data_IF_393618000049
#
_entry.id   IF_393618000049
#
_cell.length_a   1.000
_cell.length_b   1.000
_cell.length_c   1.000
_cell.angle_alpha   90.00
_cell.angle_beta   90.00
_cell.angle_gamma   90.00
#
_symmetry.space_group_name_H-M   'P 1'
#
loop_
_entity.id
_entity.type
_entity.pdbx_description
1 polymer ?
#
# COMPACT_ATOMS: atom_id res chain seq x y z
N UNK A 1 -19.10 0.88 -3.69
CA UNK A 1 -18.05 1.68 -2.78
C UNK A 1 -19.11 2.39 -1.46
N UNK A 2 -18.36 2.62 -0.53
CA UNK A 2 -19.00 3.24 0.59
C UNK A 2 -18.83 4.85 0.70
N UNK A 3 -19.67 5.69 0.72
CA UNK A 3 -20.09 6.93 0.35
C UNK A 3 -19.33 7.38 1.40
N UNK A 4 -19.19 6.94 2.40
CA UNK A 4 -17.81 7.55 3.97
C UNK A 4 -16.90 7.78 3.29
N UNK A 5 -16.38 7.22 3.04
CA UNK A 5 -14.82 6.92 2.72
C UNK A 5 -14.00 8.41 2.19
N UNK A 6 -15.00 8.60 0.82
CA UNK A 6 -14.60 9.77 0.22
C UNK A 6 -15.08 10.78 0.88
N UNK A 7 -16.31 10.87 1.41
CA UNK A 7 -16.77 11.78 2.51
C UNK A 7 -15.79 12.03 3.47
N UNK A 8 -15.16 11.16 3.68
CA UNK A 8 -13.90 11.28 5.30
C UNK A 8 -12.93 11.99 4.61
N UNK A 9 -12.47 11.50 3.42
CA UNK A 9 -11.03 11.98 2.66
C UNK A 9 -11.08 13.81 2.17
N UNK A 10 -12.29 14.32 2.06
CA UNK A 10 -12.93 15.72 1.84
C UNK A 10 -12.35 16.47 2.45
N UNK A 11 -11.92 16.42 3.51
CA UNK A 11 -11.26 17.61 4.79
C UNK A 11 -10.09 17.72 4.58
N UNK A 12 -9.50 18.89 4.51
CA UNK A 12 -8.17 18.99 4.75
C UNK A 12 -7.19 18.81 6.18
N UNK A 13 -8.49 18.90 7.29
CA UNK A 13 -8.45 18.65 8.44
C UNK A 13 -7.77 17.28 8.59
N UNK A 14 -9.11 16.01 8.12
CA UNK A 14 -8.79 14.81 8.56
C UNK A 14 -7.44 14.45 7.54
N UNK A 15 -7.18 14.74 6.48
CA UNK A 15 -6.31 14.30 5.26
C UNK A 15 -4.68 15.21 6.72
N UNK A 16 -4.63 16.10 6.90
CA UNK A 16 -3.59 16.14 8.03
C UNK A 16 -3.67 15.30 8.91
N UNK A 17 -4.46 15.28 9.77
CA UNK A 17 -4.76 13.76 10.81
C UNK A 17 -3.77 12.44 10.23
N UNK A 18 -4.59 12.33 9.17
CA UNK A 18 -3.67 10.86 8.50
C UNK A 18 -2.30 11.05 8.01
N UNK A 19 -2.33 12.12 7.97
CA UNK A 19 -0.57 12.53 7.84
C UNK A 19 0.21 12.39 8.74
N UNK A 20 -0.66 12.59 9.75
CA UNK A 20 0.41 12.77 11.20
C UNK A 20 0.43 11.21 11.27
N UNK A 21 -0.80 10.44 11.53
CA UNK A 21 -1.17 9.10 11.84
C UNK A 21 -0.09 7.99 10.78
N UNK A 22 0.13 8.48 10.13
CA UNK A 22 0.95 7.75 9.08
C UNK A 22 2.65 7.00 9.53
N UNK A 23 3.03 8.60 10.37
CA UNK A 23 4.56 8.69 10.88
C UNK A 23 4.31 7.88 12.26
N UNK A 24 3.64 8.30 13.04
CA UNK A 24 3.52 7.84 14.77
C UNK A 24 1.85 7.71 15.15
N UNK A 25 1.65 6.65 15.77
CA UNK A 25 0.70 6.74 16.95
C UNK A 25 0.73 7.58 17.62
N UNK A 26 -0.55 8.13 17.81
CA UNK A 26 -0.75 9.26 19.16
C UNK A 26 -2.31 9.27 19.53
N UNK A 27 -2.07 9.70 20.62
CA UNK A 27 -3.08 10.30 21.49
C UNK A 27 -4.04 11.40 20.87
N UNK A 28 -5.50 11.60 21.76
CA UNK A 28 -6.03 12.39 20.85
C UNK A 28 -5.86 13.81 21.21
N UNK A 29 -5.58 13.77 22.82
CA UNK A 29 -4.75 14.99 23.10
C UNK A 29 -3.34 15.39 22.44
N UNK A 30 -3.30 14.34 22.19
CA UNK A 30 -1.20 14.99 20.88
C UNK A 30 -1.91 15.54 19.29
N UNK A 31 -2.56 15.08 18.87
CA UNK A 31 -3.15 15.79 17.90
C UNK A 31 -3.63 16.91 17.63
N UNK A 32 -5.01 16.72 18.59
CA UNK A 32 -5.65 18.03 18.74
C UNK A 32 -4.20 19.25 19.01
N UNK A 33 -2.79 19.23 19.86
CA UNK A 33 -2.21 19.98 20.22
C UNK A 33 -1.46 20.24 18.88
N UNK A 34 -1.04 18.86 18.03
CA UNK A 34 -0.21 19.11 16.81
C UNK A 34 -1.01 20.01 15.58
N UNK A 35 -2.69 20.10 16.09
CA UNK A 35 -3.54 20.55 14.82
C UNK A 35 -4.13 21.95 14.81
N UNK A 36 -3.44 22.36 16.63
CA UNK A 36 -3.76 23.57 16.58
C UNK A 36 -5.71 23.83 16.96
N UNK A 37 -6.08 22.41 17.34
CA UNK A 37 -7.56 22.03 17.41
C UNK A 37 -7.90 21.75 18.92
N UNK A 38 -9.09 21.89 19.48
CA UNK A 38 -9.97 21.41 20.18
C UNK A 38 -9.88 19.90 20.28
N UNK A 39 -9.90 19.26 21.79
CA UNK A 39 -10.18 17.62 22.00
C UNK A 39 -11.58 17.39 21.12
N UNK A 40 -12.25 18.28 21.69
CA UNK A 40 -14.14 17.67 20.69
C UNK A 40 -14.02 17.54 19.69
N UNK A 41 -13.50 18.56 19.11
CA UNK A 41 -13.33 18.62 17.32
C UNK A 41 -12.46 17.50 16.69
N UNK A 42 -11.48 17.05 17.64
CA UNK A 42 -10.26 16.17 17.08
C UNK A 42 -11.13 14.75 17.21
N UNK A 43 -11.81 14.62 18.00
CA UNK A 43 -12.94 13.76 18.74
C UNK A 43 -13.79 13.45 17.69
N UNK A 44 -14.52 14.02 16.73
CA UNK A 44 -15.14 14.33 16.07
C UNK A 44 -14.74 14.18 14.73
N UNK A 45 -13.67 14.53 14.29
CA UNK A 45 -12.92 13.98 13.06
C UNK A 45 -12.33 12.24 13.08
N UNK A 46 -12.06 12.29 14.44
CA UNK A 46 -11.27 10.64 14.72
C UNK A 46 -12.76 9.79 14.51
N UNK A 47 -14.25 9.75 15.17
CA UNK A 47 -14.64 9.48 14.67
C UNK A 47 -15.64 9.08 13.53
N UNK A 48 -15.26 9.92 12.11
CA UNK A 48 -15.92 9.84 11.02
C UNK A 48 -14.68 8.85 10.03
N UNK A 49 -13.58 9.19 10.38
CA UNK A 49 -12.09 8.26 9.93
C UNK A 49 -12.41 7.05 10.27
N UNK A 50 -12.58 6.92 11.72
CA UNK A 50 -12.97 4.91 12.07
C UNK A 50 -13.94 4.73 11.61
N UNK A 51 -14.96 5.18 11.69
CA UNK A 51 -16.11 4.99 10.79
C UNK A 51 -16.01 4.46 9.59
N UNK A 52 -15.19 5.48 8.58
CA UNK A 52 -14.77 5.06 7.19
C UNK A 52 -13.14 3.67 7.15
N UNK A 53 -13.45 3.00 8.23
CA UNK A 53 -11.82 2.72 8.08
C UNK A 53 -10.50 3.17 8.49
N UNK A 54 -10.86 4.47 8.18
CA UNK A 54 -8.88 4.94 7.91
C UNK A 54 -8.16 4.61 9.00
N UNK A 55 -8.99 5.01 10.16
CA UNK A 55 -7.79 4.61 11.29
C UNK A 55 -8.65 3.83 12.22
N UNK A 56 -7.37 3.14 13.51
CA UNK A 56 -8.30 2.26 14.85
C UNK A 56 -7.63 2.78 15.95
N UNK A 57 -8.15 2.78 16.63
CA UNK A 57 -7.93 3.58 18.34
C UNK A 57 -7.44 2.40 19.02
N UNK A 58 -6.53 1.90 19.69
CA UNK A 58 -6.45 1.79 21.08
C UNK A 58 -7.07 2.05 21.91
N UNK A 59 -7.55 1.08 23.21
CA UNK A 59 -7.65 1.87 24.82
C UNK A 59 -6.09 1.28 25.58
N UNK A 60 -5.23 2.52 26.04
CA UNK A 60 -4.53 1.78 26.98
C UNK A 60 -4.67 2.72 28.11
N UNK A 61 -5.02 1.96 28.96
CA UNK A 61 -5.79 2.13 30.59
C UNK A 61 -6.83 3.42 29.92
N UNK A 62 -6.85 4.64 30.59
CA UNK A 62 -7.73 5.43 30.63
C UNK A 62 -7.00 6.43 28.84
N UNK A 63 -6.94 6.04 28.20
CA UNK A 63 -5.92 7.20 27.22
C UNK A 63 -6.04 5.89 25.91
N UNK A 64 -6.30 6.83 24.86
CA UNK A 64 -7.04 6.38 23.37
C UNK A 64 -5.22 6.51 23.03
N UNK A 65 -5.00 5.83 22.10
CA UNK A 65 -4.09 5.81 20.65
C UNK A 65 -4.38 5.59 19.79
N UNK A 66 -4.27 6.39 18.58
CA UNK A 66 -5.03 6.32 17.23
C UNK A 66 -3.79 6.23 16.29
N UNK A 67 -3.76 5.02 15.67
CA UNK A 67 -2.97 4.49 14.09
C UNK A 67 -3.90 4.80 12.91
N UNK A 68 -3.00 5.31 11.99
CA UNK A 68 -3.46 4.96 10.39
C UNK A 68 -3.87 3.66 10.28
N UNK A 69 -4.89 3.55 9.77
CA UNK A 69 -4.89 1.97 8.94
C UNK A 69 -5.09 1.86 7.60
N UNK A 70 -3.54 2.49 7.14
CA UNK A 70 -3.10 2.57 5.45
C UNK A 70 -3.71 1.56 4.89
N UNK A 71 -3.46 -0.34 5.25
CA UNK A 71 -3.93 -1.26 4.27
C UNK A 71 -5.67 -1.28 3.57
N UNK A 72 -5.98 -0.02 4.54
CA UNK A 72 -7.72 0.25 3.85
C UNK A 72 -7.52 1.34 2.95
N UNK A 73 -6.70 2.14 2.69
CA UNK A 73 -6.40 2.54 1.30
C UNK A 73 -6.39 1.98 0.42
N UNK A 74 -5.46 0.55 0.07
CA UNK A 74 -5.34 -0.36 -0.68
C UNK A 74 -6.68 -1.22 -1.01
N UNK A 75 -7.71 -1.43 -0.35
CA UNK A 75 -9.18 -1.36 -0.46
C UNK A 75 -9.56 -0.05 -1.57
N UNK A 76 -9.36 0.82 -1.61
CA UNK A 76 -10.09 1.69 -2.18
C UNK A 76 -9.14 1.45 -3.63
N UNK A 77 -8.15 1.50 -3.62
CA UNK A 77 -7.29 1.58 -5.20
C UNK A 77 -7.76 0.22 -5.57
N UNK A 78 -7.85 -1.02 -5.11
CA UNK A 78 -8.31 -2.21 -5.86
C UNK A 78 -9.63 -1.49 -6.24
N UNK A 79 -10.29 -1.07 -6.10
CA UNK A 79 -11.89 -0.74 -6.71
C UNK A 79 -11.64 0.03 -8.30
N UNK A 80 -10.31 0.32 -7.96
CA UNK A 80 -9.74 0.97 -10.02
C UNK A 80 -9.01 0.50 -10.22
N UNK A 81 -8.47 -1.23 -9.85
CA UNK A 81 -7.52 -1.99 -10.49
C UNK A 81 -8.52 -3.01 -11.34
N UNK A 82 -7.78 -2.64 -12.51
CA UNK A 82 -7.96 -3.43 -13.96
C UNK A 82 -7.93 -4.83 -13.45
N UNK A 83 -8.85 -5.81 -13.48
CA UNK A 83 -8.90 -7.35 -13.05
C UNK A 83 -8.56 -8.44 -14.29
N UNK A 84 -7.65 -8.69 -14.73
CA UNK A 84 -7.64 -9.96 -15.80
C UNK A 84 -7.67 -11.36 -15.48
N UNK A 85 -8.25 -12.23 -16.15
CA UNK A 85 -8.24 -13.62 -15.53
C UNK A 85 -6.80 -14.15 -16.81
N UNK A 86 -5.82 -15.18 -16.69
CA UNK A 86 -5.26 -15.93 -17.29
C UNK A 86 -4.77 -16.79 -16.80
N UNK A 87 -5.10 -18.17 -17.79
CA UNK A 87 -4.70 -19.31 -17.91
C UNK A 87 -3.42 -19.51 -18.16
N UNK A 88 -2.33 -20.67 -17.24
CA UNK A 88 -1.67 -20.83 -17.56
C UNK A 88 -1.49 -22.36 -17.11
N UNK A 89 -0.55 -23.33 -17.45
CA UNK A 89 -0.02 -24.41 -16.66
C UNK A 89 0.23 -24.58 -15.47
N UNK A 90 -0.18 -25.63 -14.75
CA UNK A 90 0.52 -26.02 -13.30
C UNK A 90 2.10 -25.57 -13.68
N UNK A 91 2.54 -25.04 -12.21
CA UNK A 91 3.96 -24.58 -12.50
C UNK A 91 4.75 -23.38 -13.43
N UNK A 92 3.72 -23.22 -13.99
CA UNK A 92 4.23 -21.87 -14.95
C UNK A 92 4.45 -20.77 -13.87
N UNK A 93 5.53 -19.84 -14.01
CA UNK A 93 6.17 -18.82 -13.59
C UNK A 93 5.08 -17.31 -13.44
N UNK A 94 5.29 -16.78 -12.17
CA UNK A 94 4.66 -15.57 -12.39
C UNK A 94 4.99 -14.64 -13.59
N UNK A 95 6.18 -14.63 -14.02
CA UNK A 95 6.21 -14.01 -15.29
C UNK A 95 5.73 -13.95 -16.48
N UNK A 96 5.27 -15.59 -16.64
CA UNK A 96 4.72 -16.31 -17.69
C UNK A 96 3.61 -16.09 -17.76
N UNK A 97 2.73 -15.94 -16.57
CA UNK A 97 1.37 -15.33 -16.25
C UNK A 97 1.38 -13.75 -16.92
N UNK A 98 2.05 -13.11 -16.37
CA UNK A 98 2.64 -11.62 -17.07
C UNK A 98 2.63 -11.14 -18.15
N UNK A 99 3.61 -12.15 -18.74
CA UNK A 99 3.47 -11.87 -20.15
C UNK A 99 2.52 -12.41 -21.06
N UNK A 100 1.72 -12.87 -20.72
CA UNK A 100 0.24 -12.85 -21.50
C UNK A 100 -0.93 -11.67 -20.99
N UNK A 101 -0.78 -11.10 -20.37
CA UNK A 101 -1.37 -10.41 -20.11
C UNK A 101 -0.84 -8.77 -20.61
N UNK A 102 -1.66 -8.12 -21.87
CA UNK A 102 -1.17 -7.24 -22.55
C UNK A 102 -0.69 -5.64 -21.74
N UNK A 103 -0.02 -4.80 -22.52
CA UNK A 103 0.61 -3.62 -21.91
C UNK A 103 1.64 -4.07 -20.80
N UNK A 104 2.54 -4.86 -20.67
CA UNK A 104 3.84 -5.41 -20.08
C UNK A 104 4.99 -4.98 -20.91
N UNK A 105 5.85 -4.26 -20.28
CA UNK A 105 7.24 -4.57 -21.01
C UNK A 105 8.03 -4.85 -19.82
N UNK A 106 8.78 -5.81 -20.56
CA UNK A 106 10.35 -6.66 -19.79
C UNK A 106 11.53 -6.32 -19.86
N UNK A 107 12.32 -6.21 -19.44
CA UNK A 107 13.88 -5.53 -19.65
C UNK A 107 14.52 -6.58 -18.74
N UNK A 108 15.31 -7.07 -19.85
CA UNK A 108 16.52 -8.75 -18.99
C UNK A 108 17.79 -7.64 -18.89
N UNK A 109 18.23 -8.34 -17.57
CA UNK A 109 19.53 -7.30 -16.57
C UNK A 109 20.32 -8.58 -16.32
N UNK A 110 21.25 -8.98 -17.41
CA UNK A 110 21.82 -10.25 -16.98
C UNK A 110 20.91 -11.50 -17.13
N UNK A 111 20.78 -11.83 -16.35
CA UNK A 111 20.22 -13.39 -16.07
C UNK A 111 18.82 -13.40 -15.41
N UNK A 112 18.46 -12.24 -15.01
CA UNK A 112 17.00 -11.55 -14.39
C UNK A 112 16.16 -10.81 -15.84
N UNK A 113 14.90 -10.72 -15.29
CA UNK A 113 13.83 -10.13 -16.20
C UNK A 113 13.14 -9.11 -14.98
N UNK A 114 13.09 -8.37 -15.73
CA UNK A 114 12.52 -7.26 -14.52
C UNK A 114 11.10 -6.13 -15.26
N UNK A 115 10.11 -6.25 -14.75
CA UNK A 115 9.01 -5.51 -15.21
C UNK A 115 9.47 -4.29 -15.34
N UNK A 116 9.20 -3.14 -16.62
CA UNK A 116 10.04 -1.58 -16.38
C UNK A 116 8.73 -0.57 -16.47
N UNK A 117 7.21 -1.29 -17.27
CA UNK A 117 6.27 -0.80 -17.43
C UNK A 117 5.10 -1.80 -17.48
N UNK A 118 4.21 -1.35 -17.33
CA UNK A 118 2.85 -2.06 -17.52
C UNK A 118 1.49 -0.74 -18.03
N UNK A 119 0.87 -1.24 -18.79
CA UNK A 119 -0.17 -0.47 -19.18
C UNK A 119 0.27 1.00 -19.59
N UNK A 120 1.75 1.38 -20.30
CA UNK A 120 1.99 2.48 -20.40
C UNK A 120 2.84 2.77 -19.81
N UNK A 121 2.85 2.59 -17.89
CA UNK A 121 2.94 2.84 -16.88
C UNK A 121 4.38 2.74 -16.63
N UNK A 122 5.56 3.49 -16.97
CA UNK A 122 6.93 3.02 -16.22
C UNK A 122 7.09 3.08 -15.16
N UNK A 123 8.03 2.41 -14.88
CA UNK A 123 8.50 2.09 -12.87
C UNK A 123 8.97 1.08 -11.99
N UNK A 124 9.03 1.54 -11.27
CA UNK A 124 9.04 -0.26 -10.24
C UNK A 124 7.75 -1.00 -9.79
N UNK A 125 8.02 -2.33 -10.19
CA UNK A 125 6.72 -2.96 -9.74
C UNK A 125 7.24 -4.23 -8.84
N UNK A 126 6.54 -4.08 -7.83
CA UNK A 126 6.21 -5.39 -7.05
C UNK A 126 4.84 -6.30 -7.06
N UNK A 127 5.42 -7.43 -6.74
CA UNK A 127 3.86 -8.18 -7.05
C UNK A 127 3.89 -9.22 -5.98
N UNK A 128 2.34 -9.33 -5.03
CA UNK A 128 1.78 -9.97 -3.98
C UNK A 128 1.06 -11.51 -4.39
N UNK A 129 1.17 -11.88 -3.54
CA UNK A 129 0.65 -13.54 -4.02
C UNK A 129 -0.48 -13.59 -3.27
N UNK A 130 -1.81 -13.51 -3.29
CA UNK A 130 -2.88 -13.65 -2.47
C UNK A 130 -2.71 -12.79 -1.33
N UNK A 131 -1.91 -11.48 -1.53
CA UNK A 131 -1.93 -10.42 -0.62
C UNK A 131 -0.70 -10.77 0.62
N UNK A 132 -0.05 -11.21 -0.08
CA UNK A 132 1.32 -11.72 0.67
C UNK A 132 2.29 -10.92 -0.08
N UNK A 133 3.74 -10.46 0.62
CA UNK A 133 4.91 -10.29 0.12
C UNK A 133 5.56 -11.71 -0.91
N UNK A 134 6.24 -11.40 -2.14
CA UNK A 134 7.11 -12.50 -2.28
C UNK A 134 8.49 -13.20 -1.50
N UNK A 135 8.39 -14.21 -1.55
CA UNK A 135 9.46 -15.10 -0.81
C UNK A 135 10.75 -15.12 -2.16
N UNK A 136 10.74 -14.85 -3.60
CA UNK A 136 11.04 -15.31 -4.24
C UNK A 136 10.95 -14.21 -5.56
N UNK A 137 11.92 -14.71 -6.58
CA UNK A 137 11.56 -13.93 -7.06
C UNK A 137 10.38 -14.37 -8.39
N UNK A 138 9.47 -13.51 -9.47
CA UNK A 138 8.53 -13.53 -10.29
C UNK A 138 8.52 -14.53 -11.14
N UNK A 139 9.89 -15.04 -11.87
CA UNK A 139 10.93 -16.27 -12.73
C UNK A 139 10.57 -17.34 -12.01
N UNK A 140 10.73 -17.07 -10.78
CA UNK A 140 11.36 -18.18 -9.57
C UNK A 140 9.98 -18.85 -9.55
N UNK A 141 9.10 -18.04 -8.64
CA UNK A 141 7.73 -18.72 -8.33
C UNK A 141 6.86 -19.38 -9.20
N UNK A 142 6.97 -20.65 -8.64
CA UNK A 142 5.65 -21.77 -9.39
C UNK A 142 4.31 -21.61 -9.04
N UNK A 143 3.51 -21.62 -9.71
CA UNK A 143 2.14 -21.35 -9.42
C UNK A 143 1.24 -22.93 -9.51
N UNK A 144 1.08 -23.51 -8.73
CA UNK A 144 0.83 -24.93 -8.07
C UNK A 144 -0.66 -24.55 -8.03
N UNK A 145 -1.46 -23.88 -7.67
CA UNK A 145 -2.61 -23.85 -7.76
C UNK A 145 -3.41 -21.85 -7.94
N UNK A 146 -4.80 -22.37 -7.92
CA UNK A 146 -5.37 -20.81 -8.09
C UNK A 146 -5.09 -19.87 -7.55
N UNK A 147 -4.06 -18.67 -7.59
CA UNK A 147 -3.78 -17.54 -7.18
C UNK A 147 -4.10 -16.32 -7.53
N UNK A 148 -4.71 -15.28 -6.22
CA UNK A 148 -4.28 -13.84 -7.05
C UNK A 148 -3.02 -13.25 -6.98
N UNK A 149 -2.52 -12.97 -8.20
CA UNK A 149 -1.42 -11.80 -8.60
C UNK A 149 -1.69 -10.61 -8.82
N UNK A 150 -1.14 -10.03 -7.56
CA UNK A 150 -1.54 -8.12 -7.82
C UNK A 150 0.00 -7.84 -7.99
N UNK A 151 -0.28 -6.67 -8.71
CA UNK A 151 1.52 -6.05 -9.34
C UNK A 151 1.23 -4.62 -9.17
N UNK A 152 1.86 -3.98 -8.09
CA UNK A 152 1.75 -2.55 -7.69
C UNK A 152 2.99 -2.02 -7.59
N UNK A 153 2.96 -0.73 -8.62
CA UNK A 153 3.87 0.27 -8.98
C UNK A 153 4.02 0.83 -7.49
N UNK A 154 5.53 0.62 -7.29
CA UNK A 154 5.97 1.22 -6.07
C UNK A 154 6.47 2.83 -6.47
N UNK A 155 5.19 3.27 -5.72
CA UNK A 155 5.75 5.30 -5.45
C UNK A 155 6.43 5.32 -4.77
N UNK A 156 7.31 5.75 -4.10
CA UNK A 156 7.78 6.15 -2.73
C UNK A 156 7.80 7.50 -1.89
N UNK A 157 6.49 6.93 -1.19
CA UNK A 157 6.16 7.82 -0.03
C UNK A 157 7.24 7.96 1.15
N UNK A 158 7.96 7.13 1.68
CA UNK A 158 8.99 7.24 2.39
C UNK A 158 10.41 7.06 1.74
N UNK A 159 11.68 7.42 1.56
CA UNK A 159 13.00 7.16 1.48
C UNK A 159 13.90 7.14 2.30
N UNK A 160 14.55 5.96 2.61
CA UNK A 160 16.05 5.81 3.23
C UNK A 160 17.34 5.77 1.76
N UNK A 161 18.06 6.46 2.38
CA UNK A 161 19.36 6.72 1.52
C UNK A 161 20.37 6.04 2.61
N UNK A 162 21.26 5.24 2.32
CA UNK A 162 22.55 4.38 2.69
C UNK A 162 23.77 4.66 1.77
N UNK A 163 24.29 5.31 2.18
CA UNK A 163 25.56 5.64 1.39
C UNK A 163 27.02 4.43 2.19
N UNK A 164 27.04 3.62 1.07
CA UNK A 164 28.31 2.64 1.57
C UNK A 164 29.53 2.84 1.21
N UNK A 165 30.52 2.88 2.12
CA UNK A 165 31.77 2.97 2.09
C UNK A 165 32.20 2.01 1.94
N UNK A 166 33.16 1.73 0.80
CA UNK A 166 33.98 0.30 1.12
C UNK A 166 35.48 0.55 1.97
N UNK A 167 35.50 -0.13 2.62
CA UNK A 167 37.16 0.33 3.27
C UNK A 167 37.92 -0.79 2.57
N UNK A 168 39.12 -0.13 1.91
CA UNK A 168 39.77 -1.04 1.26
C UNK A 168 40.97 -1.17 2.50
N UNK A 169 41.87 -2.38 2.26
CA UNK A 169 42.78 -2.75 3.03
C UNK A 169 43.95 -2.54 3.08
#
# INVERSE_FOLDING_TARGET
>A
MSNDLFKALSSTTRLKMLKILAKNEMHISGLARELNLSNPVVARHVKILETAGLIQRKKFGKTHVLKSKFENMDNLLNAFADTCEVNVPKGSSILDALKKVGGVEVKQVRDKEFVISIDGEPGLYMYEVNGKPPDTTAEDFKIEKDSTIEWKKLVPVIRKRIIVKIKNR
#
